data_IF_477977882418
#
_entry.id   IF_477977882418
#
_cell.length_a   1.000
_cell.length_b   1.000
_cell.length_c   1.000
_cell.angle_alpha   90.00
_cell.angle_beta   90.00
_cell.angle_gamma   90.00
#
_symmetry.space_group_name_H-M   'P 1'
#
loop_
_entity.id
_entity.type
_entity.pdbx_description
1 polymer ?
#
# COMPACT_ATOMS: atom_id res chain seq x y z
N UNK A 1 15.60 -2.95 -12.33
CA UNK A 1 14.89 -3.13 -13.32
C UNK A 1 13.33 -2.65 -12.41
N UNK A 2 13.36 -3.23 -11.12
CA UNK A 2 12.12 -2.94 -10.34
C UNK A 2 11.89 -1.51 -9.64
N UNK A 3 13.04 -1.03 -9.28
CA UNK A 3 13.41 0.57 -9.12
C UNK A 3 12.88 1.52 -10.00
N UNK A 4 12.81 1.48 -11.37
CA UNK A 4 13.19 2.70 -12.55
C UNK A 4 11.19 2.22 -12.36
N UNK A 5 10.27 1.52 -12.57
CA UNK A 5 9.07 1.22 -12.62
C UNK A 5 8.23 2.55 -11.47
N UNK A 6 8.97 2.27 -10.38
CA UNK A 6 8.42 3.40 -9.23
C UNK A 6 8.78 4.88 -9.65
N UNK A 7 9.48 5.13 -10.18
CA UNK A 7 9.79 6.39 -10.78
C UNK A 7 9.09 6.87 -11.94
N UNK A 8 8.77 5.76 -13.00
CA UNK A 8 8.12 5.89 -14.04
C UNK A 8 6.58 6.13 -13.92
N UNK A 9 5.92 5.67 -12.46
CA UNK A 9 4.51 5.81 -11.69
C UNK A 9 4.55 7.25 -11.01
N UNK A 10 5.96 7.78 -11.03
CA UNK A 10 5.87 9.07 -10.38
C UNK A 10 4.98 10.10 -10.65
N UNK A 11 3.74 10.51 -10.25
CA UNK A 11 3.18 11.44 -11.09
C UNK A 11 1.43 11.32 -11.50
N UNK A 12 1.67 9.65 -11.63
CA UNK A 12 0.61 9.01 -12.19
C UNK A 12 -0.94 8.46 -11.23
N UNK A 13 -0.41 7.76 -10.34
CA UNK A 13 -0.88 7.70 -9.15
C UNK A 13 -0.99 8.52 -7.98
N UNK A 14 -1.65 8.48 -7.02
CA UNK A 14 -1.81 9.59 -5.78
C UNK A 14 -0.72 9.27 -4.79
N UNK A 15 -0.59 9.89 -3.60
CA UNK A 15 0.37 9.74 -2.92
C UNK A 15 -0.42 8.76 -1.87
N UNK A 16 -1.49 9.10 -1.64
CA UNK A 16 -2.35 8.83 -0.31
C UNK A 16 -2.85 6.76 -1.34
N UNK A 17 -3.19 7.17 -2.45
CA UNK A 17 -3.70 5.87 -3.08
C UNK A 17 -2.37 4.73 -2.67
N UNK A 18 -0.87 5.21 -3.03
CA UNK A 18 0.42 4.89 -2.36
C UNK A 18 0.53 3.91 -1.22
N UNK A 19 0.08 4.74 -0.43
CA UNK A 19 0.52 4.22 0.88
C UNK A 19 -0.84 3.59 1.07
N UNK A 20 -1.33 4.11 1.16
CA UNK A 20 -2.74 2.67 1.40
C UNK A 20 -2.22 1.40 0.90
N UNK A 21 -2.32 1.33 -0.10
CA UNK A 21 -1.78 -0.20 -1.23
C UNK A 21 -0.67 -0.20 -0.28
N UNK A 22 0.50 -0.24 -0.24
CA UNK A 22 1.54 -0.75 0.29
C UNK A 22 1.42 -0.77 1.87
N UNK A 23 0.46 -0.36 2.46
CA UNK A 23 0.12 -0.58 3.82
C UNK A 23 -0.79 -1.88 4.31
N UNK A 24 -1.73 -2.03 3.03
CA UNK A 24 -2.39 -2.97 3.36
C UNK A 24 -1.77 -4.24 3.18
N UNK A 25 -0.69 -4.19 1.87
CA UNK A 25 -0.18 -5.48 1.47
C UNK A 25 0.87 -5.85 2.65
N UNK A 26 1.65 -4.81 3.13
CA UNK A 26 2.58 -5.23 4.66
C UNK A 26 1.76 -5.93 5.52
N UNK A 27 0.79 -5.27 5.82
CA UNK A 27 0.04 -5.67 7.27
C UNK A 27 -0.65 -7.51 6.66
N UNK A 28 -1.02 -7.01 5.62
CA UNK A 28 -1.89 -8.93 5.31
C UNK A 28 -0.73 -9.84 5.56
N UNK A 29 0.43 -9.79 5.20
CA UNK A 29 1.80 -10.68 5.20
C UNK A 29 2.04 -10.70 6.43
N UNK A 30 2.07 -9.12 7.60
CA UNK A 30 2.24 -9.44 8.70
C UNK A 30 4.12 -8.69 8.76
N UNK A 31 3.69 -7.95 8.13
CA UNK A 31 5.53 -7.33 7.69
C UNK A 31 5.38 -5.99 9.22
N UNK A 32 6.29 -6.25 10.19
CA UNK A 32 6.41 -5.19 11.21
C UNK A 32 7.42 -4.37 10.59
N UNK A 33 8.35 -4.42 9.93
CA UNK A 33 9.13 -3.42 9.13
C UNK A 33 8.37 -2.62 8.14
N UNK A 34 7.95 -3.14 7.12
CA UNK A 34 7.01 -2.25 6.09
C UNK A 34 5.72 -1.75 6.77
N UNK A 35 4.93 -1.98 7.80
CA UNK A 35 4.08 -1.71 7.92
C UNK A 35 4.36 -0.60 8.91
N UNK A 36 4.92 -0.65 10.00
CA UNK A 36 5.81 0.53 10.63
C UNK A 36 6.13 1.50 9.67
N UNK A 37 7.12 1.14 8.50
CA UNK A 37 7.72 2.25 7.58
C UNK A 37 6.47 3.15 6.69
N UNK A 38 5.35 2.44 6.57
CA UNK A 38 4.26 2.84 5.30
C UNK A 38 3.71 3.75 6.46
N UNK A 39 3.11 3.06 7.98
CA UNK A 39 3.09 3.98 8.67
C UNK A 39 3.15 5.24 9.07
N UNK A 40 4.40 5.29 9.08
CA UNK A 40 5.34 6.90 9.29
C UNK A 40 5.38 7.38 8.59
N UNK A 41 5.47 6.94 6.80
CA UNK A 41 4.99 8.01 5.96
C UNK A 41 3.97 8.70 5.65
N UNK A 42 2.83 7.64 5.67
CA UNK A 42 1.67 8.08 5.62
C UNK A 42 1.18 9.09 6.35
N UNK A 43 1.73 9.29 7.93
CA UNK A 43 1.22 9.77 8.86
C UNK A 43 2.24 11.68 9.08
N UNK A 44 3.43 11.03 8.49
CA UNK A 44 4.23 12.32 8.90
C UNK A 44 3.83 13.32 7.45
N UNK A 45 3.27 12.77 6.23
CA UNK A 45 3.09 13.38 4.69
C UNK A 45 1.60 13.96 4.62
N UNK A 46 0.94 13.64 6.17
CA UNK A 46 -0.71 14.14 6.46
C UNK A 46 -1.02 12.94 5.37
N UNK A 47 -1.18 11.83 5.25
CA UNK A 47 -1.96 11.59 3.63
C UNK A 47 -3.33 10.56 4.92
N UNK A 48 -2.88 10.15 5.85
CA UNK A 48 -3.65 9.25 6.38
C UNK A 48 -3.34 9.99 7.83
N UNK A 49 -4.08 9.84 9.01
CA UNK A 49 -4.45 9.73 10.54
C UNK A 49 -3.81 8.14 10.76
N UNK A 50 -3.41 8.27 12.44
CA UNK A 50 -2.79 6.78 13.41
C UNK A 50 -3.90 6.22 13.02
N UNK A 51 -5.22 6.90 13.28
CA UNK A 51 -6.27 6.07 13.49
C UNK A 51 -6.92 5.02 12.22
N UNK A 52 -6.69 5.96 11.04
CA UNK A 52 -6.59 5.11 9.85
C UNK A 52 -5.47 4.33 9.52
N UNK A 53 -4.22 4.16 10.24
CA UNK A 53 -3.55 3.61 9.75
C UNK A 53 -3.17 1.82 10.48
N UNK A 54 -3.76 2.40 11.82
CA UNK A 54 -4.59 1.05 12.86
C UNK A 54 -5.52 0.63 11.87
N UNK A 55 -6.19 0.93 11.52
CA UNK A 55 -7.87 0.19 11.00
C UNK A 55 -7.08 -0.89 9.63
N UNK A 56 -6.57 0.00 9.32
CA UNK A 56 -5.90 -0.44 7.86
C UNK A 56 -5.33 -1.71 8.18
N UNK A 57 -4.64 -1.59 9.40
CA UNK A 57 -3.25 -2.95 9.84
C UNK A 57 -3.85 -4.03 10.78
N UNK A 58 -5.07 -3.73 11.15
CA UNK A 58 -5.95 -4.61 11.42
C UNK A 58 -6.70 -5.33 10.48
N UNK A 59 -6.63 -5.03 8.89
CA UNK A 59 -7.35 -5.50 8.31
C UNK A 59 -8.58 -4.61 7.48
N UNK A 60 -8.76 -3.74 8.16
CA UNK A 60 -10.06 -3.23 8.30
C UNK A 60 -9.89 -1.83 7.25
N UNK A 61 -11.12 -1.36 6.11
CA UNK A 61 -11.06 -0.46 5.45
C UNK A 61 -11.31 0.82 6.50
N UNK A 62 -10.34 1.97 6.85
CA UNK A 62 -10.43 2.66 7.88
C UNK A 62 -11.70 3.94 6.70
N UNK A 63 -12.52 4.67 7.65
CA UNK A 63 -13.39 5.55 7.35
C UNK A 63 -12.27 6.63 7.13
N UNK A 64 -13.78 7.84 6.60
CA UNK A 64 -12.69 8.93 6.24
C UNK A 64 -11.70 9.26 4.62
N UNK A 65 -11.36 8.08 3.97
CA UNK A 65 -9.99 7.94 3.42
C UNK A 65 -10.69 8.63 2.18
N UNK A 66 -9.53 9.38 1.04
CA UNK A 66 -9.82 9.70 -0.22
C UNK A 66 -10.79 8.92 -0.94
N UNK A 67 -11.29 9.20 -2.17
CA UNK A 67 -11.65 8.36 -3.12
C UNK A 67 -10.73 7.34 -3.61
N UNK A 68 -9.39 8.42 -3.69
CA UNK A 68 -8.52 7.56 -4.18
C UNK A 68 -7.64 6.39 -3.40
N UNK A 69 -7.60 6.76 -2.34
CA UNK A 69 -7.59 5.75 -0.93
C UNK A 69 -8.21 5.14 -0.77
N UNK A 70 -9.61 5.15 -0.80
CA UNK A 70 -10.45 3.95 -0.79
C UNK A 70 -10.09 2.62 -1.91
N UNK A 71 -10.35 3.68 -2.69
CA UNK A 71 -10.18 2.95 -4.50
C UNK A 71 -9.10 1.80 -4.18
N UNK A 72 -8.07 2.47 -3.73
CA UNK A 72 -6.49 1.58 -3.45
C UNK A 72 -6.64 0.41 -2.29
N UNK A 73 -7.37 0.49 -1.43
CA UNK A 73 -7.66 -0.09 -0.67
C UNK A 73 -8.77 -1.56 -0.88
N UNK A 74 -9.20 -1.06 -1.71
CA UNK A 74 -10.18 -2.19 -1.90
C UNK A 74 -9.74 -2.90 -3.10
N UNK A 75 -8.84 -2.09 -4.24
CA UNK A 75 -8.26 -2.69 -4.91
C UNK A 75 -6.90 -4.15 -4.41
N UNK A 76 -6.42 -3.43 -3.62
CA UNK A 76 -5.40 -4.30 -3.32
C UNK A 76 -6.00 -5.29 -2.24
N UNK A 77 -6.82 -5.00 -0.99
CA UNK A 77 -7.74 -6.13 -0.62
C UNK A 77 -8.43 -7.25 -1.61
N UNK A 78 -8.97 -6.57 -2.82
CA UNK A 78 -9.52 -7.75 -3.44
C UNK A 78 -8.19 -9.00 -4.36
N UNK A 79 -7.45 -8.13 -4.81
CA UNK A 79 -5.86 -8.87 -4.70
C UNK A 79 -5.40 -9.64 -4.05
N UNK A 80 -5.27 -9.13 -2.88
CA UNK A 80 -5.13 -10.08 -1.75
C UNK A 80 -5.42 -11.51 -1.06
N UNK A 81 -6.97 -11.38 -0.83
CA UNK A 81 -7.87 -12.40 -0.83
C UNK A 81 -8.54 -12.77 -1.98
N UNK A 82 -8.73 -12.55 -3.20
CA UNK A 82 -9.82 -13.36 -4.19
C UNK A 82 -8.67 -13.60 -5.25
N UNK A 83 -8.91 -15.17 -5.68
CA UNK A 83 -7.71 -15.63 -6.37
C UNK A 83 -8.45 -15.41 -7.78
N UNK A 84 -7.86 -15.31 -8.69
CA UNK A 84 -7.99 -15.11 -10.33
C UNK A 84 -7.64 -13.59 -10.68
N UNK A 85 -8.80 -12.96 -11.69
CA UNK A 85 -8.90 -11.70 -11.78
C UNK A 85 -9.44 -10.76 -11.24
N UNK A 86 -8.79 -9.99 -11.44
CA UNK A 86 -9.71 -8.36 -10.47
C UNK A 86 -10.85 -8.13 -11.22
N UNK A 87 -12.22 -7.86 -10.26
CA UNK A 87 -13.30 -7.76 -10.96
C UNK A 87 -13.24 -6.64 -11.81
N UNK A 88 -14.02 -6.62 -13.15
CA UNK A 88 -13.89 -5.75 -14.06
C UNK A 88 -15.00 -4.58 -13.57
N UNK A 89 -15.48 -4.63 -12.86
CA UNK A 89 -16.27 -3.32 -11.68
C UNK A 89 -14.92 -2.34 -11.12
N UNK A 90 -14.06 -3.19 -10.63
CA UNK A 90 -13.35 -2.40 -9.76
C UNK A 90 -12.17 -2.11 -10.56
N UNK A 91 -11.81 -2.85 -12.06
CA UNK A 91 -10.54 -2.38 -12.96
C UNK A 91 -11.22 -1.14 -13.84
N UNK A 92 -12.88 -1.06 -14.12
CA UNK A 92 -13.06 0.17 -14.72
C UNK A 92 -12.75 1.51 -13.78
N UNK A 93 -13.20 0.99 -12.32
CA UNK A 93 -13.27 2.53 -11.77
C UNK A 93 -11.89 2.72 -11.50
N UNK A 94 -10.81 1.47 -11.43
CA UNK A 94 -9.31 1.95 -11.51
C UNK A 94 -9.20 3.13 -12.84
N UNK A 95 -9.33 2.62 -13.60
CA UNK A 95 -9.45 3.38 -14.97
C UNK A 95 -9.62 4.38 -15.34
N UNK A 96 -11.25 5.12 -14.54
CA UNK A 96 -11.92 6.46 -14.19
C UNK A 96 -11.47 7.28 -13.97
N UNK A 97 -10.74 6.81 -12.28
CA UNK A 97 -9.96 7.41 -11.49
C UNK A 97 -8.67 7.64 -11.68
N UNK A 98 -7.96 6.94 -11.86
CA UNK A 98 -6.50 7.02 -12.66
C UNK A 98 -5.78 7.08 -13.85
N UNK A 99 -6.81 6.84 -14.76
CA UNK A 99 -6.13 6.60 -15.98
C UNK A 99 -5.45 4.96 -15.85
N UNK A 100 -5.09 5.07 -17.22
CA UNK A 100 -4.16 3.30 -17.70
C UNK A 100 -2.72 2.98 -16.81
N UNK A 101 -1.96 3.92 -16.82
CA UNK A 101 -0.67 4.27 -16.74
C UNK A 101 -1.02 3.88 -14.95
N UNK A 102 -1.76 4.82 -14.27
CA UNK A 102 -2.08 4.55 -12.68
C UNK A 102 -2.73 3.72 -12.13
N UNK A 103 -3.53 3.18 -12.64
CA UNK A 103 -4.15 1.38 -12.59
C UNK A 103 -3.19 0.59 -12.34
N UNK A 104 -2.07 0.60 -13.67
CA UNK A 104 -1.29 0.01 -13.94
C UNK A 104 -0.21 -0.06 -12.63
N UNK A 105 0.05 1.22 -12.12
CA UNK A 105 0.64 1.49 -11.30
C UNK A 105 0.33 0.61 -10.06
N UNK A 106 -1.37 1.05 -9.76
CA UNK A 106 -1.25 0.37 -8.91
C UNK A 106 -0.69 -0.77 -8.53
N UNK A 107 -1.55 -1.85 -9.62
CA UNK A 107 -1.29 -3.18 -9.56
C UNK A 107 0.10 -3.30 -9.23
N UNK A 108 1.09 -2.88 -9.69
CA UNK A 108 2.33 -3.04 -9.66
C UNK A 108 2.94 -2.35 -8.07
N UNK A 109 2.33 -1.45 -7.25
CA UNK A 109 2.25 -1.00 -6.02
C UNK A 109 2.16 -2.60 -5.06
N UNK A 110 1.11 -3.23 -5.34
CA UNK A 110 0.35 -4.12 -4.98
C UNK A 110 0.89 -5.30 -5.06
N UNK A 111 1.55 -5.87 -6.34
CA UNK A 111 2.71 -6.40 -6.48
C UNK A 111 4.03 -6.47 -5.78
N UNK A 112 4.91 -5.40 -5.78
CA UNK A 112 5.83 -4.82 -5.46
C UNK A 112 5.97 -5.06 -3.65
N UNK A 113 5.17 -4.11 -3.19
CA UNK A 113 4.63 -4.48 -1.52
C UNK A 113 4.08 -5.55 -0.84
N UNK A 114 3.26 -6.64 -1.70
CA UNK A 114 3.15 -8.21 -1.36
C UNK A 114 4.54 -9.07 -1.49
N UNK A 115 5.43 -8.58 -2.38
CA UNK A 115 6.74 -9.13 -2.23
C UNK A 115 7.80 -9.00 -1.57
N UNK A 116 7.77 -7.87 -1.07
CA UNK A 116 8.93 -7.07 -0.77
C UNK A 116 8.33 -7.48 1.30
N UNK A 117 7.03 -7.53 1.37
CA UNK A 117 6.74 -7.71 2.81
C UNK A 117 7.07 -9.51 3.30
N UNK A 118 6.92 -10.31 2.16
CA UNK A 118 7.21 -11.64 1.81
C UNK A 118 8.88 -11.95 2.43
N UNK A 119 9.85 -10.89 1.48
CA UNK A 119 11.09 -10.66 1.41
C UNK A 119 11.76 -10.26 2.94
N UNK A 120 11.09 -9.43 3.74
CA UNK A 120 11.42 -8.86 4.93
C UNK A 120 10.82 -10.12 5.73
N UNK A 121 10.00 -10.18 5.60
CA UNK A 121 9.57 -11.69 6.96
C UNK A 121 10.71 -12.66 6.93
N UNK A 122 11.13 -13.18 5.37
CA UNK A 122 12.06 -14.30 5.37
C UNK A 122 13.64 -13.62 5.80
N UNK A 123 13.57 -12.81 5.74
CA UNK A 123 14.82 -12.17 6.12
C UNK A 123 14.61 -11.83 7.98
N UNK A 124 13.71 -12.15 8.58
CA UNK A 124 13.56 -11.76 10.03
C UNK A 124 13.81 -10.21 10.03
N UNK A 125 13.29 -9.09 9.12
CA UNK A 125 13.44 -7.64 9.42
C UNK A 125 12.43 -7.33 10.60
N UNK A 126 12.74 -7.03 11.55
CA UNK A 126 12.06 -6.15 12.65
C UNK A 126 11.83 -5.13 12.73
N UNK A 127 10.86 -4.35 12.76
CA UNK A 127 10.52 -2.94 13.06
C UNK A 127 11.36 -2.30 14.15
N UNK A 128 12.29 -1.14 13.49
CA UNK A 128 13.23 -0.77 14.19
C UNK A 128 12.85 -0.10 15.64
N UNK A 129 12.61 -0.17 16.32
CA UNK A 129 12.65 0.71 17.58
C UNK A 129 13.24 2.09 17.82
N UNK A 130 12.56 3.09 17.55
CA UNK A 130 12.74 4.21 16.66
C UNK A 130 14.23 4.66 17.25
N UNK A 131 15.14 5.26 16.34
CA UNK A 131 16.19 5.64 16.74
C UNK A 131 17.03 5.84 17.65
N UNK A 132 17.54 5.18 18.46
CA UNK A 132 18.09 5.05 19.72
C UNK A 132 19.46 5.26 19.59
N UNK A 133 19.50 6.93 19.11
CA UNK A 133 21.52 6.62 18.20
C UNK A 133 22.57 6.73 20.03
N UNK A 134 22.55 5.30 19.94
CA UNK A 134 24.40 4.69 20.60
C UNK A 134 24.36 3.15 20.58
N UNK A 135 25.23 3.37 19.36
CA UNK A 135 26.09 1.99 19.36
C UNK A 135 27.88 2.96 18.59
#
# INVERSE_FOLDING_TARGET
MLVGLGEATQGVLPLDAREVASLVCASHFGSAYATQAHTEIATKLKLLSHAQCQTISAGGKAEGLSEAGSLAYETAHYLLNVRGSLSPEIWDQCLRAFGKEGTVGLVHYVALYTWTSIALNAADVTASGGYDGDT
#
